data_IF_359716505188
#
_entry.id   IF_359716505188
#
_cell.length_a   1.000
_cell.length_b   1.000
_cell.length_c   1.000
_cell.angle_alpha   90.00
_cell.angle_beta   90.00
_cell.angle_gamma   90.00
#
_symmetry.space_group_name_H-M   'P 1'
#
loop_
_entity.id
_entity.type
_entity.pdbx_description
1 polymer ?
#
# COMPACT_ATOMS: atom_id res chain seq x y z
N UNK A 1 22.55 -4.05 17.14
CA UNK A 1 23.34 -2.67 17.16
C UNK A 1 23.48 -2.37 18.02
N UNK A 2 24.67 -1.55 18.50
CA UNK A 2 24.81 -0.81 19.84
C UNK A 2 23.82 -0.41 20.30
N UNK A 3 23.87 -0.39 21.81
CA UNK A 3 22.68 -0.01 22.76
C UNK A 3 22.14 1.42 22.44
N UNK A 4 22.96 2.30 21.65
CA UNK A 4 22.55 4.07 21.72
C UNK A 4 22.21 4.75 20.83
N UNK A 5 22.44 4.05 19.64
CA UNK A 5 21.83 4.88 17.85
C UNK A 5 20.91 5.47 18.10
N UNK A 6 19.95 5.36 19.14
CA UNK A 6 18.47 6.22 18.75
C UNK A 6 18.63 7.43 20.17
N UNK A 7 19.28 7.49 20.90
CA UNK A 7 19.77 8.20 22.29
C UNK A 7 19.53 9.84 21.72
N UNK A 8 20.23 10.23 20.13
CA UNK A 8 20.11 11.50 19.64
C UNK A 8 18.29 11.66 19.30
N UNK A 9 17.86 10.96 19.46
CA UNK A 9 16.21 11.33 19.30
C UNK A 9 15.34 11.80 20.29
N UNK A 10 15.87 11.34 21.47
CA UNK A 10 15.41 12.03 23.05
C UNK A 10 15.73 13.09 23.40
N UNK A 11 15.17 13.92 24.32
CA UNK A 11 15.21 14.99 24.80
C UNK A 11 15.70 14.63 26.25
N UNK A 12 16.03 15.89 26.91
CA UNK A 12 16.83 15.79 28.40
C UNK A 12 15.92 14.97 29.28
N UNK A 13 14.63 14.72 28.83
CA UNK A 13 13.65 13.69 29.45
C UNK A 13 13.73 12.10 28.83
N UNK A 14 14.32 12.12 28.02
CA UNK A 14 13.98 10.73 27.91
C UNK A 14 12.85 10.57 26.75
N UNK A 15 12.18 11.55 26.40
CA UNK A 15 10.79 11.48 25.73
C UNK A 15 11.10 12.00 23.84
N UNK A 16 10.79 11.31 23.08
CA UNK A 16 10.74 11.61 21.59
C UNK A 16 9.40 12.41 21.26
N UNK A 17 9.88 13.68 20.20
CA UNK A 17 8.69 14.39 19.17
C UNK A 17 7.82 13.34 18.85
N UNK A 18 6.76 13.33 19.16
CA UNK A 18 5.66 13.22 18.31
C UNK A 18 4.87 13.73 17.32
N UNK A 19 4.19 13.13 15.61
CA UNK A 19 3.57 13.26 14.75
C UNK A 19 2.60 14.40 15.18
N UNK A 20 2.03 14.68 15.98
CA UNK A 20 1.36 16.03 16.10
C UNK A 20 2.45 16.93 16.20
N UNK A 21 3.55 16.97 16.94
CA UNK A 21 4.78 18.89 16.99
C UNK A 21 5.07 18.68 15.56
N UNK A 22 5.05 17.86 15.09
CA UNK A 22 5.74 17.84 13.84
C UNK A 22 4.63 17.74 12.56
N UNK A 23 3.63 17.67 12.77
CA UNK A 23 2.44 17.60 11.60
C UNK A 23 1.39 19.36 11.57
N UNK A 24 0.68 19.48 10.62
CA UNK A 24 -0.10 20.74 10.58
C UNK A 24 -1.58 20.26 11.50
N UNK A 25 -1.56 19.14 11.72
CA UNK A 25 -3.61 19.20 11.51
C UNK A 25 -3.91 18.67 13.27
N UNK A 26 -4.91 19.27 13.02
CA UNK A 26 -5.63 19.54 15.00
C UNK A 26 -6.02 17.78 15.23
N UNK A 27 -5.68 17.82 16.43
CA UNK A 27 -6.29 16.52 17.23
C UNK A 27 -6.45 14.90 16.79
N UNK A 28 -5.13 14.37 16.79
CA UNK A 28 -4.95 13.40 16.48
C UNK A 28 -5.21 12.09 17.59
N UNK A 29 -6.56 11.35 17.12
CA UNK A 29 -6.53 10.21 18.42
C UNK A 29 -5.55 9.35 19.01
N UNK A 30 -4.42 8.94 17.88
CA UNK A 30 -3.34 7.47 18.26
C UNK A 30 -2.26 9.08 17.26
N UNK A 31 -1.02 9.12 18.10
CA UNK A 31 0.21 9.55 17.17
C UNK A 31 1.40 8.14 17.31
N UNK A 32 2.63 8.10 16.25
CA UNK A 32 3.39 7.75 16.72
C UNK A 32 4.94 9.07 17.05
N UNK A 33 5.85 8.62 17.78
CA UNK A 33 6.93 9.45 17.94
C UNK A 33 7.81 8.89 16.99
N UNK A 34 9.13 9.88 16.92
CA UNK A 34 10.17 9.69 16.08
C UNK A 34 10.83 8.59 16.25
N UNK A 35 10.92 7.98 17.61
CA UNK A 35 11.66 6.98 17.78
C UNK A 35 10.60 5.27 17.54
N UNK A 36 9.02 5.25 17.65
CA UNK A 36 8.46 4.48 17.10
C UNK A 36 9.02 4.05 15.66
N UNK A 37 9.50 4.73 15.01
CA UNK A 37 9.25 5.00 13.64
C UNK A 37 10.33 4.34 13.54
N UNK A 38 11.56 5.11 14.11
CA UNK A 38 13.09 4.54 13.70
C UNK A 38 12.97 3.09 14.30
N UNK A 39 12.75 2.61 15.68
CA UNK A 39 12.62 1.11 16.07
C UNK A 39 11.52 0.18 14.66
N UNK A 40 10.82 0.74 14.52
CA UNK A 40 9.75 -0.39 13.67
C UNK A 40 10.98 -0.37 12.11
N UNK A 41 11.51 0.58 11.79
CA UNK A 41 12.65 0.24 10.83
C UNK A 41 14.00 -0.50 11.33
N UNK A 42 14.66 -0.04 12.34
CA UNK A 42 15.12 -0.77 12.78
C UNK A 42 15.00 -2.30 12.76
N UNK A 43 13.58 -2.55 13.03
CA UNK A 43 13.38 -4.24 13.33
C UNK A 43 12.66 -4.55 11.89
N UNK A 44 12.58 -3.71 11.22
CA UNK A 44 12.85 -4.41 9.30
C UNK A 44 13.18 -4.73 9.04
N UNK A 45 14.63 -3.10 8.96
CA UNK A 45 16.07 -4.03 8.71
C UNK A 45 16.51 -5.17 9.44
N UNK A 46 16.14 -5.47 10.58
CA UNK A 46 17.20 -6.87 11.31
C UNK A 46 16.65 -8.34 10.27
N UNK A 47 14.98 -7.90 10.38
CA UNK A 47 14.50 -8.74 9.63
C UNK A 47 14.42 -9.14 8.10
N UNK A 48 15.56 -8.24 7.52
CA UNK A 48 15.99 -8.11 6.06
C UNK A 48 14.97 -7.90 5.27
N UNK A 49 14.07 -7.05 5.60
CA UNK A 49 12.40 -6.76 5.01
C UNK A 49 13.01 -5.24 4.42
N UNK A 50 14.27 -4.43 4.49
CA UNK A 50 14.52 -3.37 4.28
C UNK A 50 15.97 -3.53 3.64
N UNK A 51 16.61 -3.40 2.83
CA UNK A 51 18.06 -3.06 1.99
C UNK A 51 17.83 -1.83 1.51
N UNK A 52 18.28 -0.69 2.09
CA UNK A 52 18.67 0.58 1.42
C UNK A 52 19.85 -0.19 0.39
N UNK A 53 20.68 -1.09 0.12
CA UNK A 53 21.72 -1.44 -1.12
C UNK A 53 20.98 -1.97 -2.59
N UNK A 54 20.14 -2.32 -2.07
CA UNK A 54 19.28 -3.25 -3.29
C UNK A 54 18.31 -2.51 -4.00
N UNK A 55 17.54 -1.64 -3.08
CA UNK A 55 16.21 -0.62 -3.18
C UNK A 55 16.17 -0.24 -4.12
N UNK A 56 15.44 -0.36 -5.31
CA UNK A 56 15.35 0.63 -6.74
C UNK A 56 14.69 1.51 -6.56
N UNK A 57 14.77 2.50 -6.53
CA UNK A 57 14.17 4.31 -6.21
C UNK A 57 13.67 4.49 -7.46
N UNK A 58 13.78 3.99 -8.57
CA UNK A 58 13.39 4.59 -10.05
C UNK A 58 12.41 3.40 -10.07
N UNK A 59 12.44 2.47 -9.85
CA UNK A 59 11.36 1.44 -10.45
C UNK A 59 10.24 1.78 -8.74
N UNK A 60 10.88 1.64 -7.69
CA UNK A 60 9.73 2.19 -6.86
C UNK A 60 9.10 3.37 -7.12
N UNK A 61 9.15 4.37 -7.17
CA UNK A 61 8.67 5.64 -8.03
C UNK A 61 7.36 5.39 -9.42
N UNK A 62 8.47 4.50 -10.00
CA UNK A 62 7.91 4.11 -11.16
C UNK A 62 6.50 3.53 -10.87
N UNK A 63 6.19 2.47 -10.06
CA UNK A 63 5.14 1.42 -9.54
C UNK A 63 4.14 2.53 -8.63
N UNK A 64 4.82 3.51 -8.19
CA UNK A 64 3.92 4.53 -7.49
C UNK A 64 2.69 5.05 -8.75
N UNK A 65 3.08 5.36 -9.61
CA UNK A 65 1.92 5.90 -11.04
C UNK A 65 1.18 4.57 -10.98
N UNK A 66 -0.56 5.74 -11.74
CA UNK A 66 -1.50 4.85 -11.52
C UNK A 66 -1.64 3.89 -12.50
N UNK A 67 -0.73 4.34 -13.82
CA UNK A 67 -1.03 3.62 -15.04
C UNK A 67 0.00 2.18 -14.93
N UNK A 68 0.72 2.24 -13.63
CA UNK A 68 1.63 0.86 -13.10
C UNK A 68 0.76 0.32 -12.10
N UNK A 69 -0.36 0.99 -11.79
CA UNK A 69 -0.97 0.45 -10.39
C UNK A 69 -1.32 0.34 -9.17
N UNK A 70 -0.19 1.94 -8.92
CA UNK A 70 -0.27 2.58 -8.00
C UNK A 70 0.34 1.75 -6.69
N UNK A 71 1.09 0.86 -6.86
CA UNK A 71 1.91 -0.10 -6.34
C UNK A 71 3.20 -0.01 -4.96
N UNK A 72 2.96 -0.67 -4.14
CA UNK A 72 4.06 -0.65 -3.11
C UNK A 72 4.27 -1.88 -2.01
N UNK A 73 5.32 -2.70 -2.07
CA UNK A 73 5.46 -4.05 -1.65
C UNK A 73 5.87 -3.68 -0.20
N UNK A 74 4.97 -4.07 0.46
CA UNK A 74 4.78 -3.78 1.82
C UNK A 74 5.68 -5.36 3.07
N UNK A 75 5.78 -5.85 2.11
CA UNK A 75 6.88 -7.18 2.49
C UNK A 75 7.40 -7.77 1.54
N UNK A 76 8.84 -7.30 1.07
CA UNK A 76 9.37 -7.91 -0.14
C UNK A 76 8.72 -9.44 -0.28
N UNK A 77 8.75 -9.69 -1.43
CA UNK A 77 7.62 -11.30 -1.84
C UNK A 77 6.71 -11.68 -1.54
N UNK A 78 6.33 -11.05 -0.40
CA UNK A 78 5.10 -11.59 0.47
C UNK A 78 3.93 -11.02 0.53
N UNK A 79 3.74 -9.20 0.72
CA UNK A 79 2.82 -8.63 0.17
C UNK A 79 2.94 -7.13 -0.40
N UNK A 80 2.16 -7.22 -1.49
CA UNK A 80 2.09 -5.99 -2.36
C UNK A 80 0.93 -5.17 -1.98
N UNK A 81 0.52 -3.88 -1.70
CA UNK A 81 -0.50 -3.53 -1.65
C UNK A 81 -0.75 -2.22 -3.06
N UNK A 82 -1.75 -1.85 -3.45
CA UNK A 82 -1.89 -1.22 -4.53
C UNK A 82 -3.15 -1.19 -4.77
N UNK A 83 -3.85 0.18 -5.37
CA UNK A 83 -4.80 0.75 -5.91
C UNK A 83 -5.91 -0.36 -6.51
N UNK A 84 -7.18 -0.09 -6.39
CA UNK A 84 -7.79 -0.90 -6.81
C UNK A 84 -8.06 -0.40 -8.03
N UNK A 85 -7.82 -2.24 -9.32
CA UNK A 85 -7.52 -1.95 -10.95
C UNK A 85 -9.42 -1.26 -10.85
N UNK A 86 -8.70 -0.75 -12.42
CA UNK A 86 -9.96 0.02 -13.18
C UNK A 86 -10.49 -1.04 -14.04
N UNK A 87 -11.49 -1.39 -14.22
CA UNK A 87 -12.35 -1.86 -15.16
C UNK A 87 -11.65 -1.70 -16.69
N UNK A 88 -11.57 -0.22 -17.25
CA UNK A 88 -11.21 0.17 -18.23
C UNK A 88 -9.52 0.92 -18.51
N UNK A 89 -8.70 0.96 -19.17
CA UNK A 89 -7.22 1.48 -19.32
C UNK A 89 -7.31 3.02 -19.00
N UNK A 90 -8.52 3.58 -18.58
CA UNK A 90 -8.41 4.89 -18.44
C UNK A 90 -9.72 5.30 -17.46
N UNK A 91 -9.70 6.63 -16.35
CA UNK A 91 -9.86 7.08 -15.61
C UNK A 91 -11.58 7.86 -16.39
N UNK A 92 -12.60 8.32 -15.21
CA UNK A 92 -12.88 8.96 -15.89
C UNK A 92 -12.57 10.87 -16.30
N UNK A 93 -12.00 10.73 -16.22
CA UNK A 93 -11.17 12.25 -16.53
C UNK A 93 -10.07 11.77 -17.51
N UNK A 94 -10.00 10.95 -18.28
CA UNK A 94 -9.70 10.26 -19.66
C UNK A 94 -8.16 9.67 -19.04
N UNK A 95 -7.58 9.92 -17.58
CA UNK A 95 -6.17 9.66 -17.30
C UNK A 95 -5.69 7.80 -17.33
N UNK A 96 -4.49 7.70 -17.81
CA UNK A 96 -4.30 6.31 -18.18
C UNK A 96 -4.10 5.51 -16.09
N UNK A 97 -4.69 4.45 -16.65
CA UNK A 97 -4.52 3.89 -15.31
C UNK A 97 -4.38 2.28 -15.78
N UNK A 98 -4.38 1.30 -14.33
CA UNK A 98 -4.34 0.01 -14.75
C UNK A 98 -5.33 -0.63 -14.42
N UNK A 99 -5.67 -1.96 -14.97
CA UNK A 99 -6.76 -3.02 -15.47
C UNK A 99 -5.89 -4.07 -14.82
N UNK A 100 -6.78 -5.17 -14.08
CA UNK A 100 -6.51 -6.48 -14.22
C UNK A 100 -5.83 -7.17 -15.20
N UNK A 101 -5.85 -7.02 -16.24
CA UNK A 101 -4.86 -7.41 -17.69
C UNK A 101 -3.86 -6.65 -17.50
N UNK A 102 -3.67 -5.75 -17.38
CA UNK A 102 -2.09 -4.70 -17.22
C UNK A 102 -1.20 -5.21 -16.27
N UNK A 103 -2.05 -6.07 -14.96
CA UNK A 103 -1.72 -5.91 -14.03
C UNK A 103 -0.75 -7.29 -13.90
N UNK A 104 -1.87 -8.40 -14.71
CA UNK A 104 -1.23 -9.53 -14.38
C UNK A 104 0.18 -10.01 -14.87
N UNK A 105 0.69 -9.97 -15.73
CA UNK A 105 1.92 -10.15 -16.07
C UNK A 105 3.01 -9.24 -15.20
N UNK A 106 3.00 -8.24 -14.37
CA UNK A 106 3.78 -8.39 -13.19
C UNK A 106 3.48 -8.96 -12.47
N UNK A 107 1.90 -9.50 -11.96
CA UNK A 107 1.85 -10.42 -10.89
C UNK A 107 2.27 -11.72 -11.05
N UNK A 108 2.18 -12.46 -12.29
CA UNK A 108 3.37 -13.51 -12.62
C UNK A 108 5.00 -14.04 -12.83
N UNK A 109 5.26 -12.71 -12.95
CA UNK A 109 6.59 -12.46 -12.93
C UNK A 109 7.20 -12.12 -11.17
N UNK A 110 6.55 -11.70 -10.73
CA UNK A 110 6.64 -11.83 -9.13
C UNK A 110 5.77 -12.89 -8.32
N UNK A 111 5.70 -13.75 -8.98
CA UNK A 111 4.80 -14.92 -8.02
C UNK A 111 3.58 -14.64 -7.07
N UNK A 112 2.91 -13.65 -7.60
CA UNK A 112 1.86 -12.95 -6.61
C UNK A 112 1.07 -14.06 -7.29
N UNK A 113 0.20 -15.15 -6.22
CA UNK A 113 -0.80 -16.12 -6.12
C UNK A 113 -2.07 -15.31 -5.72
N UNK A 114 -2.01 -14.65 -5.38
CA UNK A 114 -3.47 -14.50 -4.73
C UNK A 114 -3.75 -12.27 -5.00
N UNK A 115 -4.85 -12.48 -4.91
CA UNK A 115 -5.53 -11.11 -5.23
C UNK A 115 -6.44 -10.85 -3.82
N UNK A 116 -6.73 -9.76 -3.00
CA UNK A 116 -7.53 -9.68 -1.87
C UNK A 116 -8.37 -8.27 -2.03
N UNK A 117 -9.13 -8.18 -2.73
CA UNK A 117 -9.86 -6.97 -2.91
C UNK A 117 -10.92 -6.41 -1.73
N UNK A 118 -10.52 -5.92 -1.45
CA UNK A 118 -10.78 -4.91 0.52
C UNK A 118 -12.13 -3.59 0.25
N UNK A 119 -12.37 -3.46 -1.20
CA UNK A 119 -13.10 -2.40 -1.08
C UNK A 119 -14.43 -2.93 -1.80
N UNK A 120 -15.63 -2.15 -1.76
CA UNK A 120 -16.67 -2.27 -2.23
C UNK A 120 -17.20 -1.47 -3.27
N UNK A 121 -17.13 -1.09 -4.32
CA UNK A 121 -17.15 -0.26 -5.67
C UNK A 121 -18.68 -0.22 -6.05
N UNK A 122 -19.66 -1.31 -5.63
CA UNK A 122 -21.24 -0.92 -5.70
C UNK A 122 -21.76 -0.25 -4.74
N UNK A 123 -21.11 0.49 -3.67
CA UNK A 123 -21.19 1.38 -2.71
C UNK A 123 -21.35 2.30 -2.99
N UNK A 124 -20.09 2.86 -3.98
CA UNK A 124 -20.16 4.23 -4.63
C UNK A 124 -21.07 5.09 -5.31
N UNK A 125 -21.20 6.30 -5.11
CA UNK A 125 -22.15 6.68 -5.83
C UNK A 125 -22.49 6.26 -7.29
N UNK A 126 -24.01 6.33 -7.76
CA UNK A 126 -23.80 5.93 -9.30
C UNK A 126 -23.51 6.86 -10.10
N UNK A 127 -22.85 6.32 -10.89
CA UNK A 127 -21.99 7.27 -11.53
C UNK A 127 -20.87 6.35 -12.47
N UNK A 128 -20.56 7.26 -13.61
CA UNK A 128 -19.03 6.66 -14.45
C UNK A 128 -18.00 5.65 -13.42
N UNK A 129 -17.48 6.83 -12.45
CA UNK A 129 -16.35 6.60 -11.56
C UNK A 129 -16.90 4.95 -10.81
N UNK A 130 -17.99 4.31 -10.23
CA UNK A 130 -18.50 3.15 -10.09
C UNK A 130 -18.51 1.97 -11.40
N UNK A 131 -18.43 2.62 -12.45
CA UNK A 131 -19.13 1.43 -13.27
C UNK A 131 -17.46 1.14 -13.61
N UNK A 132 -16.15 2.03 -13.48
CA UNK A 132 -15.34 1.79 -14.01
C UNK A 132 -14.21 1.39 -12.52
N UNK A 133 -14.59 1.35 -10.91
CA UNK A 133 -14.10 0.69 -9.81
C UNK A 133 -14.62 -0.89 -10.03
N UNK A 134 -15.75 -1.04 -10.80
CA UNK A 134 -16.54 -2.46 -10.84
C UNK A 134 -15.36 -3.29 -12.00
N UNK A 135 -14.33 -3.87 -11.60
CA UNK A 135 -13.66 -4.66 -12.43
C UNK A 135 -13.83 -6.14 -12.44
N UNK A 136 -13.83 -6.76 -13.59
CA UNK A 136 -13.91 -8.35 -13.37
C UNK A 136 -12.73 -8.91 -13.05
N UNK A 137 -12.63 -10.32 -12.76
CA UNK A 137 -11.32 -10.85 -11.99
C UNK A 137 -11.08 -11.73 -12.98
N UNK A 138 -11.59 -11.84 -13.81
CA UNK A 138 -11.17 -12.93 -15.03
C UNK A 138 -9.92 -13.46 -15.28
N UNK A 139 -9.11 -12.11 -15.79
CA UNK A 139 -7.85 -11.84 -15.93
C UNK A 139 -6.58 -12.44 -14.90
N UNK A 140 -7.38 -12.15 -13.80
CA UNK A 140 -6.24 -13.03 -12.77
C UNK A 140 -6.72 -14.78 -12.75
N UNK A 141 -7.76 -14.64 -12.32
CA UNK A 141 -8.05 -16.23 -12.30
C UNK A 141 -7.88 -17.26 -13.93
N UNK A 142 -8.02 -16.93 -14.65
CA UNK A 142 -7.57 -17.60 -15.84
C UNK A 142 -5.83 -17.98 -15.85
N UNK A 143 -5.27 -17.50 -15.35
CA UNK A 143 -3.32 -17.32 -14.83
C UNK A 143 -3.55 -18.03 -13.48
N UNK A 144 -4.13 -18.35 -12.80
CA UNK A 144 -3.97 -19.45 -12.06
C UNK A 144 -3.85 -18.38 -9.98
N UNK A 145 -4.20 -17.12 -10.40
CA UNK A 145 -4.26 -16.06 -9.61
C UNK A 145 -5.45 -15.89 -8.70
N UNK A 146 -5.42 -16.87 -7.68
CA UNK A 146 -7.12 -17.04 -6.47
C UNK A 146 -7.15 -14.94 -6.69
N UNK A 147 -8.47 -14.86 -6.95
CA UNK A 147 -8.98 -14.02 -6.37
C UNK A 147 -10.07 -13.95 -5.19
N UNK A 148 -10.14 -12.76 -4.25
CA UNK A 148 -10.75 -13.51 -2.84
C UNK A 148 -11.39 -11.83 -2.68
N UNK A 149 -12.81 -11.83 -2.67
CA UNK A 149 -13.36 -10.45 -1.83
C UNK A 149 -14.07 -10.76 -0.95
N UNK A 150 -13.15 -9.40 -0.09
CA UNK A 150 -13.55 -9.24 1.27
C UNK A 150 -13.75 -7.92 1.53
N UNK A 151 -14.86 -7.15 1.10
CA UNK A 151 -15.17 -6.32 1.70
C UNK A 151 -15.65 -5.36 2.79
N UNK A 152 -14.67 -4.38 3.19
CA UNK A 152 -15.76 -3.56 4.39
C UNK A 152 -15.94 -2.41 4.28
N UNK A 153 -16.47 -1.22 4.89
CA UNK A 153 -16.59 -0.10 5.04
C UNK A 153 -15.51 1.10 4.75
N UNK A 154 -15.06 1.55 3.85
CA UNK A 154 -14.54 2.95 3.54
C UNK A 154 -14.24 3.84 5.20
N UNK A 155 -12.91 3.73 5.23
CA UNK A 155 -12.67 4.13 6.79
C UNK A 155 -12.87 3.74 7.54
N UNK A 156 -13.80 2.29 7.94
CA UNK A 156 -14.11 1.29 8.68
C UNK A 156 -13.02 0.36 9.52
N UNK A 157 -13.34 -0.41 10.04
CA UNK A 157 -12.91 -1.35 10.90
C UNK A 157 -13.42 -2.96 9.84
N UNK A 158 -12.03 -3.39 9.44
CA UNK A 158 -12.63 -5.32 9.15
C UNK A 158 -13.19 -5.69 10.42
N UNK A 159 -14.24 -6.76 9.91
CA UNK A 159 -14.85 -7.55 11.58
C UNK A 159 -13.77 -8.64 12.06
N UNK A 160 -13.71 -8.87 13.02
CA UNK A 160 -12.85 -9.77 13.76
C UNK A 160 -13.14 -11.40 13.66
#
# INVERSE_FOLDING_TARGET
>A
APPDALTPFLDCRGESASGGAIGAEDEAEFELSVLDVLRGLAHARNLGWLDYRTFGVEDHASMLRPEHGDMSWLLPGKALALASPWAEPQDQDGLPVCTPALLTPYFQRHGVGMVVQCNAPEREEEGERRRLLCYEPHSFEELGIRHVHMPFEDGGCPSA
#
